data_IF_792146755045
#
_entry.id   IF_792146755045
#
_cell.length_a   1.000
_cell.length_b   1.000
_cell.length_c   1.000
_cell.angle_alpha   90.00
_cell.angle_beta   90.00
_cell.angle_gamma   90.00
#
_symmetry.space_group_name_H-M   'P 1'
#
loop_
_entity.id
_entity.type
_entity.pdbx_description
1 polymer ?
#
# COMPACT_ATOMS: atom_id res chain seq x y z
N UNK A 1 -14.26 9.50 -16.48
CA UNK A 1 -12.70 9.92 -17.05
C UNK A 1 -12.08 9.78 -15.56
N UNK A 2 -11.42 8.81 -15.01
CA UNK A 2 -10.33 9.76 -14.46
C UNK A 2 -9.44 10.56 -14.69
N UNK A 3 -9.60 11.74 -13.30
CA UNK A 3 -8.95 12.95 -13.95
C UNK A 3 -6.95 12.37 -13.94
N UNK A 4 -6.33 13.12 -14.72
CA UNK A 4 -5.49 13.11 -15.10
C UNK A 4 -4.25 12.62 -13.85
N UNK A 5 -4.58 14.21 -13.18
CA UNK A 5 -4.01 13.88 -12.13
C UNK A 5 -3.85 13.32 -10.59
N UNK A 6 -5.22 12.95 -10.80
CA UNK A 6 -5.49 11.82 -9.87
C UNK A 6 -4.53 10.18 -10.31
N UNK A 7 -4.62 10.22 -11.31
CA UNK A 7 -4.07 8.94 -12.06
C UNK A 7 -2.35 9.13 -11.78
N UNK A 8 -1.82 10.21 -11.85
CA UNK A 8 -0.65 10.46 -11.91
C UNK A 8 0.03 10.14 -10.39
N UNK A 9 -0.87 11.07 -9.71
CA UNK A 9 -0.48 10.47 -8.08
C UNK A 9 -1.19 9.49 -7.51
N UNK A 10 -1.71 8.57 -8.10
CA UNK A 10 -2.07 7.05 -8.18
C UNK A 10 -0.49 6.34 -8.40
N UNK A 11 -0.47 6.65 -9.71
CA UNK A 11 1.29 5.94 -10.30
C UNK A 11 1.84 6.21 -9.50
N UNK A 12 2.37 7.76 -8.82
CA UNK A 12 3.64 7.75 -7.58
C UNK A 12 3.70 7.07 -6.35
N UNK A 13 2.52 6.93 -6.07
CA UNK A 13 1.92 6.76 -4.62
C UNK A 13 2.12 5.12 -4.64
N UNK A 14 1.83 4.60 -6.08
CA UNK A 14 1.76 3.15 -6.71
C UNK A 14 3.80 2.52 -6.64
N UNK A 15 4.27 3.22 -7.32
CA UNK A 15 5.57 3.24 -7.43
C UNK A 15 6.62 2.85 -6.10
N UNK A 16 6.46 4.26 -5.63
CA UNK A 16 6.59 3.93 -3.75
C UNK A 16 6.36 2.84 -3.28
N UNK A 17 5.21 2.53 -3.11
CA UNK A 17 4.58 1.02 -2.46
C UNK A 17 5.33 0.07 -2.76
N UNK A 18 5.80 -0.40 -4.26
CA UNK A 18 6.34 -1.18 -4.60
C UNK A 18 7.64 -1.26 -4.31
N UNK A 19 8.41 -0.20 -4.29
CA UNK A 19 9.87 -0.15 -3.90
C UNK A 19 9.80 -0.52 -2.50
N UNK A 20 8.91 0.29 -1.58
CA UNK A 20 9.22 -0.38 -0.10
C UNK A 20 8.88 -1.43 0.30
N UNK A 21 8.02 -2.34 -0.70
CA UNK A 21 7.49 -3.95 -0.61
C UNK A 21 8.51 -4.68 -0.89
N UNK A 22 9.74 -4.35 -1.89
CA UNK A 22 11.23 -4.87 -2.33
C UNK A 22 11.54 -4.72 -1.25
N UNK A 23 12.27 -3.76 -0.44
CA UNK A 23 13.06 -3.91 0.44
C UNK A 23 12.50 -4.57 1.70
N UNK A 24 11.26 -4.69 1.88
CA UNK A 24 10.78 -5.74 3.09
C UNK A 24 10.88 -7.21 2.84
N UNK A 25 11.01 -7.35 1.21
CA UNK A 25 11.39 -8.75 0.46
C UNK A 25 12.70 -9.40 0.23
N UNK A 26 13.60 -7.81 0.73
CA UNK A 26 15.31 -8.52 0.35
C UNK A 26 15.75 -8.46 1.48
N UNK A 27 16.34 -10.03 1.30
CA UNK A 27 17.25 -10.26 2.21
C UNK A 27 18.56 -9.48 2.18
N UNK A 28 18.82 -9.71 1.36
CA UNK A 28 20.38 -8.71 1.34
C UNK A 28 20.37 -7.23 1.79
N UNK A 29 19.37 -6.62 2.68
CA UNK A 29 19.55 -5.45 3.12
C UNK A 29 20.68 -5.98 4.38
N UNK A 30 21.57 -4.94 4.26
CA UNK A 30 23.08 -4.42 4.89
C UNK A 30 22.35 -4.26 6.76
N UNK A 31 21.13 -4.94 7.28
CA UNK A 31 20.94 -4.70 8.33
C UNK A 31 21.21 -5.83 9.29
N UNK A 32 21.73 -5.30 10.53
CA UNK A 32 22.10 -6.06 11.62
C UNK A 32 21.14 -7.13 12.05
N UNK A 33 21.02 -8.04 12.34
CA UNK A 33 20.30 -9.29 12.50
C UNK A 33 19.37 -8.49 13.57
N UNK A 34 19.83 -8.10 15.21
CA UNK A 34 19.27 -7.27 15.69
C UNK A 34 18.59 -6.63 15.34
N UNK A 35 18.90 -5.68 14.75
CA UNK A 35 17.46 -4.75 13.84
C UNK A 35 16.81 -5.49 12.98
N UNK A 36 16.77 -6.39 12.94
CA UNK A 36 15.97 -6.84 11.71
C UNK A 36 14.53 -6.64 11.69
N UNK A 37 13.93 -7.36 12.85
CA UNK A 37 12.58 -7.32 13.42
C UNK A 37 12.42 -6.17 13.24
N UNK A 38 12.85 -4.98 14.03
CA UNK A 38 12.55 -3.57 14.05
C UNK A 38 12.40 -2.68 12.47
N UNK A 39 12.88 -2.69 11.72
CA UNK A 39 13.21 -2.69 10.53
C UNK A 39 12.12 -3.09 9.78
N UNK A 40 11.78 -4.45 9.47
CA UNK A 40 10.78 -5.05 8.79
C UNK A 40 9.33 -4.23 9.32
N UNK A 41 9.12 -4.38 11.09
CA UNK A 41 8.25 -3.81 11.07
C UNK A 41 7.75 -2.39 10.61
N UNK A 42 8.88 -1.22 10.71
CA UNK A 42 8.72 0.31 10.48
C UNK A 42 8.78 0.17 8.88
N UNK A 43 8.97 -0.95 7.82
CA UNK A 43 8.72 -0.91 6.35
C UNK A 43 7.36 -1.12 6.18
N UNK A 44 6.41 -2.32 7.07
CA UNK A 44 5.35 -2.48 7.25
C UNK A 44 4.23 -1.18 7.48
N UNK A 45 5.02 -0.89 9.03
CA UNK A 45 4.17 0.62 9.45
C UNK A 45 3.75 1.60 8.32
N UNK A 46 5.51 1.83 7.10
CA UNK A 46 5.14 2.59 5.95
C UNK A 46 4.79 2.34 5.19
N UNK A 47 4.09 1.12 4.83
CA UNK A 47 3.11 0.63 3.92
C UNK A 47 2.41 0.86 3.88
N UNK A 48 1.46 0.73 5.35
CA UNK A 48 0.15 0.69 5.83
C UNK A 48 0.35 2.08 6.30
N UNK A 49 0.87 2.93 6.51
CA UNK A 49 1.07 4.83 6.10
C UNK A 49 0.42 5.04 4.18
N UNK A 50 1.30 4.26 3.74
CA UNK A 50 1.47 4.72 2.19
C UNK A 50 -0.38 4.40 1.57
N UNK A 51 -0.87 3.32 2.39
CA UNK A 51 -2.16 3.47 1.62
C UNK A 51 -3.41 3.73 2.52
N UNK A 52 -3.28 4.38 3.54
CA UNK A 52 -3.86 5.72 4.11
C UNK A 52 -3.61 7.02 3.48
N UNK A 53 -2.37 7.33 2.54
CA UNK A 53 -2.47 8.62 2.02
C UNK A 53 -2.63 8.58 0.96
N UNK A 54 -3.12 7.02 0.22
CA UNK A 54 -3.77 7.49 -1.70
C UNK A 54 -5.43 7.16 -0.72
N UNK A 55 -5.98 6.50 0.08
CA UNK A 55 -7.13 7.06 0.71
C UNK A 55 -7.44 8.58 0.20
N UNK A 56 -6.77 9.10 0.75
CA UNK A 56 -6.37 10.83 1.07
C UNK A 56 -6.49 11.53 -0.20
N UNK A 57 -5.87 10.94 -1.35
CA UNK A 57 -5.63 11.56 -2.87
C UNK A 57 -7.30 11.27 -3.71
N UNK A 58 -7.19 10.48 -3.15
CA UNK A 58 -8.56 9.61 -4.12
C UNK A 58 -9.84 10.96 -3.45
N UNK A 59 -10.04 10.63 -1.90
CA UNK A 59 -10.85 11.97 -1.73
C UNK A 59 -10.47 13.36 -1.99
N UNK A 60 -9.20 13.70 -2.21
CA UNK A 60 -9.03 15.04 -2.63
C UNK A 60 -9.23 15.00 -4.32
N UNK A 61 -9.15 14.79 -5.23
CA UNK A 61 -8.91 14.65 -6.31
C UNK A 61 -9.81 13.51 -7.64
N UNK A 62 -10.85 13.27 -7.08
CA UNK A 62 -11.58 12.34 -7.26
C UNK A 62 -12.60 13.30 -7.49
N UNK A 63 -13.88 13.52 -8.82
CA UNK A 63 -14.57 14.25 -9.02
C UNK A 63 -15.67 13.28 -9.07
N UNK A 64 -16.17 12.21 -9.08
CA UNK A 64 -17.23 11.14 -9.45
C UNK A 64 -16.89 10.83 -8.36
N UNK A 65 -18.52 10.59 -8.32
CA UNK A 65 -18.71 10.21 -6.79
C UNK A 65 -18.82 8.06 -6.88
N UNK A 66 -19.30 7.69 -8.01
CA UNK A 66 -19.18 6.06 -8.01
C UNK A 66 -17.56 5.95 -8.26
N UNK A 67 -17.28 6.32 -9.16
CA UNK A 67 -15.24 6.08 -9.03
C UNK A 67 -15.38 6.06 -7.69
N UNK A 68 -15.14 7.47 -6.93
CA UNK A 68 -14.69 7.20 -5.62
C UNK A 68 -14.56 6.38 -5.02
N UNK A 69 -16.76 6.10 -4.46
CA UNK A 69 -17.07 5.22 -3.84
C UNK A 69 -16.22 3.81 -4.30
N UNK A 70 -16.09 3.07 -5.35
CA UNK A 70 -15.25 1.99 -5.82
C UNK A 70 -14.06 2.06 -5.62
N UNK A 71 -12.96 2.83 -5.02
CA UNK A 71 -11.71 3.10 -5.32
C UNK A 71 -11.60 3.19 -3.44
N UNK A 72 -12.56 3.73 -2.97
CA UNK A 72 -12.09 3.66 -1.31
C UNK A 72 -12.77 2.16 -0.83
N UNK A 73 -13.93 1.72 -1.13
CA UNK A 73 -13.95 0.07 -1.16
C UNK A 73 -12.31 -1.21 -1.08
N UNK A 74 -12.39 -0.82 -2.47
CA UNK A 74 -11.12 -1.71 -2.57
C UNK A 74 -10.02 -1.00 -2.11
N UNK A 75 -9.70 0.05 -1.29
CA UNK A 75 -8.75 0.13 -0.46
C UNK A 75 -8.80 0.20 0.96
N UNK A 76 -10.30 0.23 1.35
CA UNK A 76 -10.74 0.33 2.87
C UNK A 76 -10.99 -1.51 2.73
N UNK A 77 -11.29 -2.66 1.81
CA UNK A 77 -11.03 -3.76 2.41
C UNK A 77 -9.43 -4.25 2.11
N UNK A 78 -8.91 -3.49 1.56
CA UNK A 78 -7.41 -3.51 1.76
C UNK A 78 -6.97 -3.30 3.19
N UNK A 79 -7.40 -2.02 3.44
CA UNK A 79 -6.97 -2.01 5.02
C UNK A 79 -7.11 -3.18 5.89
N UNK A 80 -8.54 -3.41 5.95
CA UNK A 80 -9.10 -4.09 6.42
C UNK A 80 -8.29 -5.45 6.71
N UNK A 81 -7.78 -5.88 6.08
CA UNK A 81 -7.25 -7.18 5.44
C UNK A 81 -5.87 -7.24 6.31
N UNK A 82 -4.96 -5.90 5.86
CA UNK A 82 -4.07 -5.62 6.94
C UNK A 82 -4.14 -5.55 8.28
N UNK A 83 -5.06 -4.75 8.71
CA UNK A 83 -5.39 -4.94 10.45
C UNK A 83 -5.50 -6.16 11.13
N UNK A 84 -6.56 -6.62 10.10
CA UNK A 84 -6.41 -8.31 11.07
C UNK A 84 -5.12 -9.11 10.97
N UNK A 85 -4.02 -8.66 10.26
CA UNK A 85 -2.63 -9.46 10.43
C UNK A 85 -1.18 -8.51 11.34
N UNK A 86 -1.94 -7.60 12.24
CA UNK A 86 -1.24 -7.27 12.90
C UNK A 86 -0.39 -8.14 14.52
N UNK A 87 -1.35 -9.55 14.66
CA UNK A 87 -1.40 -10.28 15.48
C UNK A 87 -0.31 -11.24 15.95
N UNK A 88 0.29 -11.76 14.03
CA UNK A 88 0.97 -13.04 14.97
C UNK A 88 1.98 -13.55 13.11
N UNK A 89 2.17 -12.80 12.24
CA UNK A 89 2.97 -13.40 11.13
C UNK A 89 3.21 -12.14 9.85
N UNK A 90 4.55 -11.85 10.08
CA UNK A 90 4.93 -10.91 8.98
C UNK A 90 5.55 -11.14 7.32
N UNK A 91 5.33 -12.49 7.38
CA UNK A 91 5.12 -13.14 5.65
C UNK A 91 3.55 -13.10 5.40
N UNK A 92 2.69 -12.80 6.23
CA UNK A 92 1.19 -13.37 6.23
C UNK A 92 1.20 -11.66 5.65
N UNK A 93 1.42 -10.79 6.17
CA UNK A 93 1.37 -9.50 5.73
C UNK A 93 1.92 -8.66 4.83
N UNK A 94 3.27 -9.09 4.50
CA UNK A 94 3.64 -9.19 3.00
C UNK A 94 2.89 -9.72 2.18
N UNK A 95 2.56 -10.99 1.91
CA UNK A 95 1.78 -11.74 0.88
C UNK A 95 0.89 -10.86 0.68
N UNK A 96 -0.13 -10.19 2.08
CA UNK A 96 -1.42 -9.78 1.75
C UNK A 96 -0.92 -8.45 0.89
N UNK A 97 0.41 -7.19 1.26
CA UNK A 97 1.02 -6.31 1.06
C UNK A 97 1.21 -6.55 -0.76
N UNK A 98 1.38 -7.67 -1.22
CA UNK A 98 1.45 -7.44 -2.36
C UNK A 98 0.29 -7.90 -2.91
N UNK A 99 -0.80 -8.56 -2.56
CA UNK A 99 -2.62 -8.60 -3.01
C UNK A 99 -2.68 -6.61 -3.27
N UNK A 100 -2.32 -6.10 -2.62
CA UNK A 100 -2.68 -4.57 -3.06
C UNK A 100 -1.84 -4.10 -4.01
N UNK A 101 -0.75 -4.44 -4.26
CA UNK A 101 0.25 -3.62 -5.13
C UNK A 101 -0.20 -4.17 -6.09
N UNK A 102 -1.17 -5.39 -6.90
CA UNK A 102 -1.72 -5.77 -7.91
C UNK A 102 -3.24 -5.21 -7.84
N UNK A 103 -4.05 -5.05 -7.04
CA UNK A 103 -5.08 -4.53 -6.87
C UNK A 103 -4.94 -2.67 -7.52
N UNK A 104 -3.97 -2.29 -6.65
CA UNK A 104 -3.53 -0.85 -7.14
C UNK A 104 -3.10 -0.64 -8.61
N UNK A 105 -2.50 -1.41 -9.04
CA UNK A 105 -1.96 -1.51 -10.42
C UNK A 105 -2.85 -1.71 -11.62
N UNK A 106 -4.22 -2.31 -10.65
CA UNK A 106 -5.33 -2.45 -11.99
C UNK A 106 -6.29 -0.93 -11.90
N UNK A 107 -6.05 -0.36 -10.38
CA UNK A 107 -6.48 0.96 -9.98
C UNK A 107 -6.17 2.39 -10.86
N UNK A 108 -4.90 2.41 -11.67
CA UNK A 108 -3.45 3.13 -12.24
C UNK A 108 -3.39 3.00 -13.77
N UNK A 109 -4.74 2.20 -14.37
CA UNK A 109 -5.28 1.74 -15.75
C UNK A 109 -6.66 2.34 -15.77
#
# INVERSE_FOLDING_TARGET
>A
MINSKLNDKLKESGQLFNRYLLLVKSKDLAIPDNFQCDAEKAQIDFLMFSLDSVIRVIARHSSDSETKEQMFGQVKQIKQALENTQDQDSKLCVRKLEKVAQIWSNLCY
#
